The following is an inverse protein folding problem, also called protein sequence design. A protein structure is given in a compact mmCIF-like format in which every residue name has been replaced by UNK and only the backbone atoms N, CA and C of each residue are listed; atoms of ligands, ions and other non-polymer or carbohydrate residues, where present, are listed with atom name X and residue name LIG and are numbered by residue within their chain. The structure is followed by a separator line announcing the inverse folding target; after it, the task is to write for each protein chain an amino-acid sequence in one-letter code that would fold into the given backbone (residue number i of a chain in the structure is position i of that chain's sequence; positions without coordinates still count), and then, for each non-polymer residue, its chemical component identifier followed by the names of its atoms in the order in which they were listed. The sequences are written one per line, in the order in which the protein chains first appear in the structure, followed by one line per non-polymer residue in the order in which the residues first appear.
data_IF_291421051762
#
_entry.id   IF_291421051762
#
_cell.length_a   1.000
_cell.length_b   1.000
_cell.length_c   1.000
_cell.angle_alpha   90.00
_cell.angle_beta   90.00
_cell.angle_gamma   90.00
#
_symmetry.space_group_name_H-M   'P 1'
#
loop_
_entity.id
_entity.type
_entity.pdbx_description
1 polymer ?
#
# COMPACT_ATOMS: atom_id res chain seq x y z
N UNK A 1 -7.53 5.64 15.64
CA UNK A 1 -8.12 4.43 14.71
C UNK A 1 -6.99 3.28 14.60
N UNK A 2 -6.43 2.36 14.34
CA UNK A 2 -5.92 1.43 14.26
C UNK A 2 -5.78 0.85 12.62
N UNK A 3 -5.09 0.90 12.18
CA UNK A 3 -5.13 0.47 10.51
C UNK A 3 -5.02 -1.22 10.33
N UNK A 4 -4.70 -1.67 11.22
CA UNK A 4 -4.16 -2.94 10.97
C UNK A 4 -5.57 -3.86 12.22
N UNK A 5 -6.96 -3.04 12.30
CA UNK A 5 -7.44 -3.94 12.95
C UNK A 5 -9.18 -3.49 11.54
N UNK A 6 -8.76 -3.09 10.14
CA UNK A 6 -9.51 -2.99 9.35
C UNK A 6 -9.59 -4.01 8.42
N UNK A 7 -10.60 -3.63 7.64
CA UNK A 7 -10.52 -4.99 6.25
C UNK A 7 -10.79 -4.18 5.41
N UNK A 8 -9.98 -4.02 4.40
CA UNK A 8 -10.43 -4.12 2.40
C UNK A 8 -12.16 -4.60 2.68
N UNK A 9 -12.48 -3.88 1.80
CA UNK A 9 -14.22 -4.02 0.98
C UNK A 9 -13.28 -3.66 -0.13
N UNK A 10 -13.64 -4.66 -1.70
CA UNK A 10 -13.27 -4.21 -2.41
C UNK A 10 -13.88 -3.16 -3.12
N UNK A 11 -13.62 -1.95 -3.82
CA UNK A 11 -14.09 -0.94 -3.92
C UNK A 11 -15.29 -1.58 -5.36
N UNK A 12 -16.11 -1.14 -5.01
CA UNK A 12 -17.14 -0.83 -6.47
C UNK A 12 -16.98 0.02 -7.72
N UNK A 13 -17.29 -0.48 -9.09
CA UNK A 13 -16.95 0.58 -9.43
C UNK A 13 -17.92 1.98 -9.43
N UNK A 14 -17.29 2.97 -9.12
CA UNK A 14 -17.60 4.50 -8.81
C UNK A 14 -17.27 4.49 -7.19
N UNK A 15 -17.32 3.77 -6.40
CA UNK A 15 -16.21 3.87 -4.72
C UNK A 15 -16.20 5.45 -4.76
N UNK A 16 -16.47 6.39 -3.99
CA UNK A 16 -15.47 7.90 -3.99
C UNK A 16 -14.17 7.45 -4.00
N UNK A 17 -13.42 8.47 -4.51
CA UNK A 17 -12.05 8.64 -3.04
C UNK A 17 -12.46 8.88 -1.67
N UNK A 18 -11.01 8.91 -0.87
CA UNK A 18 -11.39 9.20 0.53
C UNK A 18 -11.11 11.11 0.33
N UNK A 19 -11.72 11.89 1.19
CA UNK A 19 -11.88 13.25 1.85
C UNK A 19 -10.72 13.23 2.24
N UNK A 20 -9.58 14.42 1.49
CA UNK A 20 -8.97 15.29 1.85
C UNK A 20 -8.30 15.00 3.72
N UNK A 21 -9.12 15.28 4.05
CA UNK A 21 -8.96 15.19 5.78
C UNK A 21 -8.54 14.27 6.57
N UNK A 22 -9.52 13.37 5.46
CA UNK A 22 -9.47 12.23 6.16
C UNK A 22 -8.14 11.17 5.69
N UNK A 23 -7.34 11.53 4.19
CA UNK A 23 -5.99 11.26 3.90
C UNK A 23 -5.21 11.44 4.76
N UNK A 24 -5.30 12.86 4.92
CA UNK A 24 -4.18 13.32 5.97
C UNK A 24 -4.38 13.04 7.19
N UNK A 25 -5.56 12.65 8.15
CA UNK A 25 -5.66 11.91 9.15
C UNK A 25 -4.69 10.32 9.41
N UNK A 26 -5.15 9.77 8.25
CA UNK A 26 -4.75 8.43 8.04
C UNK A 26 -3.25 7.85 7.42
N UNK A 27 -2.93 8.91 6.86
CA UNK A 27 -0.93 9.50 6.62
C UNK A 27 -0.50 9.45 7.56
N UNK A 28 -0.67 10.21 9.38
CA UNK A 28 -0.26 10.21 10.29
C UNK A 28 0.11 8.67 10.85
N UNK A 29 -0.70 7.81 10.58
CA UNK A 29 -0.53 6.34 11.29
C UNK A 29 0.63 5.65 10.50
N UNK A 30 0.79 6.18 9.11
CA UNK A 30 1.79 5.41 7.93
C UNK A 30 2.62 6.23 7.31
N UNK A 31 3.93 6.46 8.61
CA UNK A 31 5.47 7.71 8.59
C UNK A 31 6.18 6.67 7.50
N UNK A 32 6.34 7.88 6.34
CA UNK A 32 7.32 7.53 5.05
C UNK A 32 6.58 7.00 4.30
N UNK A 33 5.62 7.17 3.89
CA UNK A 33 4.64 6.79 3.05
C UNK A 33 4.71 8.20 1.99
N UNK A 34 4.50 8.65 0.84
CA UNK A 34 4.14 9.60 0.24
C UNK A 34 3.05 9.41 -0.66
N UNK A 35 2.36 10.33 -0.49
CA UNK A 35 1.27 10.30 -1.70
C UNK A 35 1.19 11.43 -2.54
N UNK A 36 1.14 10.67 -3.89
CA UNK A 36 1.28 11.87 -4.87
C UNK A 36 -0.30 11.20 -5.93
N UNK A 37 -0.68 12.21 -6.40
CA UNK A 37 -1.73 12.09 -7.73
C UNK A 37 -2.78 11.02 -7.35
N UNK A 38 -2.92 10.52 -5.99
CA UNK A 38 -4.14 10.00 -5.46
C UNK A 38 -3.59 8.75 -4.93
N UNK A 39 -2.39 8.50 -5.25
CA UNK A 39 -1.55 7.33 -5.00
C UNK A 39 -0.71 6.85 -3.47
N UNK A 40 -0.59 6.22 -2.98
CA UNK A 40 0.45 5.89 -2.15
C UNK A 40 1.72 5.70 -2.46
N UNK A 41 3.17 5.77 -2.29
CA UNK A 41 4.14 5.39 -2.32
C UNK A 41 5.44 5.22 -1.20
N UNK A 42 5.99 3.88 -1.36
CA UNK A 42 6.90 3.90 -0.22
C UNK A 42 7.64 2.82 -1.18
N UNK A 43 9.03 3.07 -0.73
CA UNK A 43 10.59 2.55 -1.49
C UNK A 43 10.85 1.77 -0.08
N UNK A 44 11.48 0.25 -0.18
CA UNK A 44 12.14 -0.38 0.43
C UNK A 44 13.05 -0.70 0.46
N UNK A 45 14.28 -0.92 0.71
CA UNK A 45 15.62 -1.21 0.69
C UNK A 45 15.90 -2.40 1.49
N UNK A 46 16.60 -3.75 0.62
CA UNK A 46 16.65 -4.64 1.82
C UNK A 46 18.34 -4.78 1.28
N UNK A 47 19.20 -6.28 1.95
CA UNK A 47 20.47 -6.21 1.58
C UNK A 47 20.35 -7.03 0.32
N UNK A 48 20.03 -7.88 -0.41
CA UNK A 48 19.80 -8.28 -1.35
C UNK A 48 18.10 -8.63 -2.39
N UNK A 49 18.17 -9.44 -3.43
CA UNK A 49 17.53 -9.52 -4.09
C UNK A 49 16.24 -10.48 -3.57
N UNK A 50 17.19 -11.40 -3.05
CA UNK A 50 16.18 -13.01 -2.31
C UNK A 50 15.23 -12.35 -1.00
N UNK A 51 15.89 -11.24 -0.06
CA UNK A 51 14.92 -10.50 0.73
C UNK A 51 14.10 -9.85 0.14
N UNK A 52 14.47 -8.64 -0.70
CA UNK A 52 13.09 -8.03 -1.49
C UNK A 52 12.17 -9.05 -1.64
N UNK A 53 12.18 -10.43 -3.06
CA UNK A 53 10.92 -10.70 -3.46
C UNK A 53 10.73 -11.54 -2.07
N UNK A 54 11.11 -12.16 -0.75
CA UNK A 54 10.57 -13.01 0.52
C UNK A 54 9.21 -11.06 0.65
N UNK A 55 9.90 -10.07 0.71
CA UNK A 55 8.62 -8.67 1.20
C UNK A 55 7.70 -8.81 0.57
N UNK A 56 8.07 -8.81 -0.90
CA UNK A 56 6.90 -8.81 -1.69
C UNK A 56 5.41 -10.09 -1.98
N UNK A 57 6.62 -11.22 -1.49
CA UNK A 57 5.52 -12.52 -1.54
C UNK A 57 4.70 -12.20 -0.15
N UNK A 58 5.21 -11.86 0.76
CA UNK A 58 4.54 -11.86 1.97
C UNK A 58 3.18 -10.40 2.00
N UNK A 59 3.66 -9.69 1.52
CA UNK A 59 2.48 -8.33 0.87
C UNK A 59 1.52 -8.88 -0.23
N UNK A 60 2.03 -9.95 -1.23
CA UNK A 60 1.11 -10.39 -2.20
C UNK A 60 0.14 -11.64 -1.67
N UNK A 61 0.52 -12.48 -0.81
CA UNK A 61 -0.23 -13.11 0.77
C UNK A 61 -1.57 -12.29 1.23
N UNK A 62 -0.85 -11.19 1.75
CA UNK A 62 -1.77 -9.70 2.46
C UNK A 62 -2.75 -9.39 1.73
N UNK A 63 -2.15 -9.25 0.35
CA UNK A 63 -3.32 -8.26 -1.15
C UNK A 63 -4.66 -9.29 -1.50
N UNK A 64 -4.15 -10.82 -1.65
CA UNK A 64 -4.81 -11.50 -1.69
C UNK A 64 -5.86 -11.87 -1.03
N UNK A 65 -5.68 -11.93 0.40
CA UNK A 65 -6.67 -12.22 1.63
C UNK A 65 -7.55 -10.52 1.72
N UNK A 66 -7.34 -9.58 1.59
CA UNK A 66 -7.78 -8.49 1.39
C UNK A 66 -8.41 -7.90 0.35
N UNK A 67 -8.14 -8.95 -0.89
CA UNK A 67 -8.90 -8.43 -2.41
C UNK A 67 -8.41 -7.00 -2.70
N UNK A 68 -7.08 -7.20 -1.70
CA UNK A 68 -6.76 -5.31 -2.68
C UNK A 68 -5.47 -5.75 -3.41
N UNK A 69 -5.38 -5.12 -4.68
CA UNK A 69 -4.02 -5.71 -4.94
C UNK A 69 -3.17 -4.42 -5.40
N UNK A 70 -1.86 -4.12 -4.99
CA UNK A 70 -1.16 -3.22 -4.92
C UNK A 70 -0.29 -3.31 -6.71
N UNK A 71 0.29 -2.27 -6.84
CA UNK A 71 1.69 -2.19 -8.03
C UNK A 71 2.86 -2.37 -7.35
N UNK A 72 3.38 -3.08 -7.60
CA UNK A 72 4.78 -3.30 -6.96
C UNK A 72 5.90 -3.39 -8.65
N UNK A 73 6.96 -2.83 -8.03
CA UNK A 73 7.89 -2.84 -9.16
C UNK A 73 9.20 -3.13 -8.13
N UNK A 74 9.86 -4.03 -8.76
CA UNK A 74 10.96 -4.52 -7.87
C UNK A 74 12.08 -4.63 -8.74
N UNK A 75 13.38 -4.07 -8.18
CA UNK A 75 14.65 -3.46 -8.98
C UNK A 75 16.12 -4.04 -8.18
N UNK A 76 16.42 -5.30 -7.89
CA UNK A 76 17.54 -5.39 -7.31
C UNK A 76 17.23 -5.63 -5.67
N UNK A 77 17.49 -5.10 -4.44
CA UNK A 77 17.61 -4.90 -3.59
C UNK A 77 16.44 -3.63 -2.95
N UNK A 78 15.92 -3.53 -3.97
CA UNK A 78 14.51 -2.62 -4.18
C UNK A 78 13.56 -2.83 -4.24
N UNK A 79 12.35 -2.78 -3.43
CA UNK A 79 10.68 -2.35 -3.96
C UNK A 79 10.24 -1.29 -4.09
N UNK A 80 9.64 -0.74 -4.48
CA UNK A 80 8.20 0.39 -4.66
C UNK A 80 6.94 -0.19 -4.49
N UNK A 81 6.30 0.07 -3.76
CA UNK A 81 4.58 -0.23 -3.57
C UNK A 81 4.06 0.66 -4.00
N UNK A 82 3.51 0.70 -4.48
CA UNK A 82 2.15 1.76 -5.35
C UNK A 82 0.89 1.50 -4.80
N UNK A 83 0.19 2.07 -4.17
CA UNK A 83 -1.43 1.77 -3.53
C UNK A 83 -2.44 2.92 -3.75
N UNK A 84 -3.18 2.45 -4.34
CA UNK A 84 -4.69 3.56 -4.61
C UNK A 84 -5.50 3.75 -3.15
N UNK A 85 -5.54 4.99 -3.01
CA UNK A 85 -7.00 5.57 -1.58
C UNK A 85 -8.04 5.30 -2.41
N UNK A 86 -8.38 4.26 -2.02
CA UNK A 86 -10.04 4.47 -2.22
C UNK A 86 -10.86 3.81 -0.78
N UNK A 87 -12.04 4.81 -0.99
CA UNK A 87 -12.66 3.95 0.54
C UNK A 87 -13.07 2.98 0.24
#
# INVERSE_FOLDING_TARGET
MDLTQKKCVPCEAGTKPLEEAKVNELLNQIPNWTLKDGHLYKKFKFRNFIEAMKFVNEVAEIAENEGHHPDFSVHYNRAAKIDELTQ
#
